data_IF_198614803982
#
_entry.id   IF_198614803982
#
_cell.length_a   1.000
_cell.length_b   1.000
_cell.length_c   1.000
_cell.angle_alpha   90.00
_cell.angle_beta   90.00
_cell.angle_gamma   90.00
#
_symmetry.space_group_name_H-M   'P 1'
#
loop_
_entity.id
_entity.type
_entity.pdbx_description
1 polymer ?
#
# COMPACT_ATOMS: atom_id res chain seq x y z
N UNK A 1 14.89 -9.53 -11.27
CA UNK A 1 13.66 -8.63 -11.24
C UNK A 1 13.23 -7.99 -9.87
N UNK A 2 13.10 -7.30 -9.45
CA UNK A 2 12.83 -6.42 -7.89
C UNK A 2 11.28 -6.16 -7.72
N UNK A 3 10.92 -7.02 -6.48
CA UNK A 3 9.42 -6.60 -6.39
C UNK A 3 8.90 -6.20 -5.19
N UNK A 4 9.42 -6.16 -4.70
CA UNK A 4 9.50 -5.01 -2.81
C UNK A 4 10.61 -4.44 -2.40
N UNK A 5 10.94 -3.23 -2.08
CA UNK A 5 11.28 -2.87 -1.41
C UNK A 5 11.11 -2.61 -0.13
N UNK A 6 12.61 -3.00 0.36
CA UNK A 6 12.41 -2.91 2.17
C UNK A 6 13.47 -1.96 2.93
N UNK A 7 13.38 -1.54 4.07
CA UNK A 7 14.57 -1.02 4.62
C UNK A 7 15.27 -1.71 5.56
N UNK A 8 16.32 -2.05 5.66
CA UNK A 8 17.71 -2.86 6.44
C UNK A 8 18.06 -2.16 7.39
N UNK A 9 18.04 -2.20 8.55
CA UNK A 9 19.17 -1.65 9.13
C UNK A 9 20.47 -1.92 9.48
N UNK A 10 21.80 -1.37 9.30
CA UNK A 10 22.64 -1.92 9.00
C UNK A 10 23.41 -2.62 10.56
N UNK A 11 22.76 -2.85 11.77
CA UNK A 11 23.40 -2.89 12.63
C UNK A 11 22.84 -3.99 13.47
N UNK A 12 21.36 -3.85 13.25
CA UNK A 12 20.28 -5.05 14.30
C UNK A 12 19.51 -5.41 13.67
N UNK A 13 19.75 -6.30 12.67
CA UNK A 13 19.70 -7.58 12.00
C UNK A 13 17.92 -7.91 11.67
N UNK A 14 17.21 -6.86 11.65
CA UNK A 14 15.53 -7.12 10.86
C UNK A 14 15.15 -6.41 10.01
N UNK A 15 15.45 -6.66 8.95
CA UNK A 15 14.63 -5.35 7.95
C UNK A 15 12.79 -5.60 7.80
N UNK A 16 12.22 -4.62 7.24
CA UNK A 16 10.97 -3.94 6.61
C UNK A 16 10.75 -3.68 5.45
N UNK A 17 9.53 -4.92 5.05
CA UNK A 17 9.09 -4.96 3.77
C UNK A 17 8.14 -3.09 3.90
N UNK A 18 9.23 -2.47 2.87
CA UNK A 18 7.98 -1.18 2.69
C UNK A 18 7.02 -0.73 2.02
N UNK A 19 7.03 -1.57 0.26
CA UNK A 19 5.91 -1.69 -0.42
C UNK A 19 6.41 -2.93 -1.12
N UNK A 20 5.36 -3.79 -1.64
CA UNK A 20 5.18 -4.68 -2.30
C UNK A 20 4.55 -4.35 -3.74
N UNK A 21 5.09 -4.73 -4.93
CA UNK A 21 4.58 -4.18 -5.99
C UNK A 21 3.94 -5.86 -6.49
N UNK A 22 3.13 -5.52 -7.77
CA UNK A 22 2.46 -7.07 -8.29
C UNK A 22 3.63 -7.67 -9.56
N UNK A 23 3.69 -6.60 -10.44
CA UNK A 23 4.84 -6.39 -11.11
C UNK A 23 6.53 -6.25 -10.58
N UNK A 24 7.16 -6.19 -11.63
CA UNK A 24 8.40 -5.70 -11.35
C UNK A 24 8.49 -4.13 -12.00
N UNK A 25 9.47 -3.68 -10.07
CA UNK A 25 9.16 -2.52 -9.89
C UNK A 25 10.60 -1.80 -11.25
N UNK A 26 10.56 -0.59 -12.01
CA UNK A 26 11.14 -0.36 -12.97
C UNK A 26 12.16 1.10 -12.11
N UNK A 27 11.28 1.77 -11.09
CA UNK A 27 12.14 2.79 -10.58
C UNK A 27 11.43 3.52 -9.45
N UNK A 28 12.57 3.76 -8.49
CA UNK A 28 12.01 4.23 -6.94
C UNK A 28 12.70 5.49 -6.67
N UNK A 29 11.46 6.51 -6.60
CA UNK A 29 12.00 7.79 -6.58
C UNK A 29 12.04 7.91 -5.25
N UNK A 30 12.82 8.92 -4.41
CA UNK A 30 13.17 9.36 -3.41
C UNK A 30 12.91 10.75 -2.73
N UNK A 31 12.79 11.31 -1.88
CA UNK A 31 12.33 12.95 -2.08
C UNK A 31 13.86 13.24 -0.68
N UNK A 32 14.61 14.30 -0.99
CA UNK A 32 15.45 15.13 -0.35
C UNK A 32 14.44 15.55 1.02
N UNK A 33 13.26 16.22 0.82
CA UNK A 33 12.81 17.45 1.53
C UNK A 33 11.52 16.40 2.28
N UNK A 34 11.38 15.30 1.84
CA UNK A 34 10.46 14.59 2.72
C UNK A 34 10.64 12.76 2.92
N UNK A 35 10.10 12.41 3.81
CA UNK A 35 10.61 10.85 3.73
C UNK A 35 9.59 9.69 2.97
N UNK A 36 8.60 10.37 2.18
CA UNK A 36 8.39 10.01 0.80
C UNK A 36 9.01 8.88 -0.42
N UNK A 37 8.73 7.59 -0.47
CA UNK A 37 9.35 6.77 -1.40
C UNK A 37 7.66 6.50 -2.61
N UNK A 38 8.49 7.04 -3.89
CA UNK A 38 7.53 6.96 -5.14
C UNK A 38 8.13 5.08 -5.45
N UNK A 39 7.30 4.30 -5.80
CA UNK A 39 7.93 3.31 -6.74
C UNK A 39 6.59 3.05 -7.67
N UNK A 40 7.38 3.11 -8.99
CA UNK A 40 6.97 3.05 -10.35
C UNK A 40 6.90 1.42 -10.72
N UNK A 41 5.86 1.06 -11.01
CA UNK A 41 5.73 -0.42 -11.56
C UNK A 41 5.50 -0.53 -12.58
N UNK A 42 5.83 -2.03 -12.89
CA UNK A 42 5.46 -2.64 -14.62
C UNK A 42 3.93 -2.89 -14.80
N UNK A 43 3.45 -3.35 -13.76
CA UNK A 43 1.82 -3.06 -13.51
C UNK A 43 1.06 -2.50 -13.95
N UNK A 44 1.12 -1.04 -13.84
CA UNK A 44 0.93 0.46 -14.27
C UNK A 44 0.73 0.84 -13.01
N UNK A 45 0.67 0.67 -11.71
CA UNK A 45 0.72 1.53 -10.78
C UNK A 45 1.50 2.07 -10.29
N UNK A 46 1.64 3.02 -9.75
CA UNK A 46 2.61 4.23 -8.80
C UNK A 46 2.08 4.40 -7.56
N UNK A 47 3.04 4.13 -6.56
CA UNK A 47 2.67 3.47 -5.32
C UNK A 47 3.14 4.50 -4.50
N UNK A 48 3.25 5.06 -3.18
CA UNK A 48 4.01 6.08 -2.44
C UNK A 48 3.65 5.59 -1.02
N UNK A 49 5.06 5.66 -0.64
CA UNK A 49 4.78 4.92 0.90
C UNK A 49 5.81 6.31 1.99
N UNK A 50 5.32 5.95 3.42
CA UNK A 50 6.34 6.77 4.43
C UNK A 50 7.30 6.15 4.77
N UNK A 51 8.72 6.27 4.98
CA UNK A 51 9.76 5.72 5.19
C UNK A 51 9.70 5.83 6.70
N UNK A 52 9.54 6.58 7.25
CA UNK A 52 9.68 7.21 9.02
C UNK A 52 9.22 6.09 9.73
N UNK A 53 8.29 5.55 9.59
CA UNK A 53 7.04 4.35 10.19
C UNK A 53 8.56 3.35 10.64
N UNK A 54 9.35 2.65 9.89
CA UNK A 54 10.10 1.32 9.72
C UNK A 54 11.36 2.60 10.80
N UNK A 55 11.44 3.32 11.26
CA UNK A 55 12.70 3.93 11.76
C UNK A 55 12.58 4.01 13.37
N UNK A 56 10.97 4.12 13.38
CA UNK A 56 10.73 4.04 15.09
C UNK A 56 9.79 3.25 15.25
N UNK A 57 10.45 2.24 16.50
CA UNK A 57 9.59 1.10 16.68
C UNK A 57 8.53 1.90 17.69
N UNK A 58 6.81 1.39 17.43
CA UNK A 58 6.07 2.11 18.00
C UNK A 58 5.66 3.30 17.88
N UNK A 59 5.66 4.09 16.71
CA UNK A 59 5.12 5.29 16.13
C UNK A 59 3.58 4.56 15.54
N UNK A 60 2.75 5.77 16.10
CA UNK A 60 1.18 5.70 15.59
C UNK A 60 1.06 5.97 14.03
N UNK A 61 1.90 6.26 13.56
CA UNK A 61 1.84 6.63 11.97
C UNK A 61 0.89 5.70 11.26
N UNK A 62 0.09 5.98 11.18
CA UNK A 62 -0.69 5.20 10.12
C UNK A 62 0.04 4.26 8.69
N UNK A 63 -0.37 3.13 8.61
CA UNK A 63 0.73 2.32 7.58
C UNK A 63 0.18 2.29 5.95
N UNK A 64 0.11 3.28 5.93
CA UNK A 64 -0.76 3.86 4.65
C UNK A 64 -0.07 3.13 3.12
N UNK A 65 0.30 2.59 2.56
CA UNK A 65 0.20 2.22 1.07
C UNK A 65 -0.96 3.24 0.18
N UNK A 66 -0.08 4.13 -0.34
CA UNK A 66 -1.36 5.25 -1.47
C UNK A 66 -0.54 4.59 -2.98
N UNK A 67 -1.83 4.34 -3.73
CA UNK A 67 -1.60 3.70 -5.14
C UNK A 67 -1.71 5.45 -5.60
N UNK A 68 -1.39 6.51 -6.03
CA UNK A 68 -1.79 7.76 -6.63
C UNK A 68 -2.31 7.16 -7.71
N UNK A 69 -1.87 6.08 -8.62
CA UNK A 69 -2.67 6.45 -9.88
C UNK A 69 -2.26 4.67 -10.46
N UNK A 70 -3.43 4.30 -11.22
CA UNK A 70 -2.83 2.73 -11.73
C UNK A 70 -3.51 2.94 -13.24
N UNK A 71 -2.57 2.54 -14.44
CA UNK A 71 -3.16 2.78 -15.66
C UNK A 71 -3.47 1.16 -15.95
N UNK A 72 -5.04 0.87 -16.66
CA UNK A 72 -5.54 0.04 -16.96
C UNK A 72 -5.22 -0.08 -18.66
N UNK A 73 -5.72 -1.06 -19.50
CA UNK A 73 -5.70 -1.27 -21.05
C UNK A 73 -6.97 -2.00 -21.10
N UNK A 74 -8.45 -1.80 -21.91
CA UNK A 74 -8.98 -2.47 -22.18
C UNK A 74 -9.08 -3.07 -23.28
N UNK A 75 -8.59 -4.23 -23.26
CA UNK A 75 -7.89 -4.92 -24.22
C UNK A 75 -8.76 -5.19 -25.63
N UNK A 76 -10.19 -4.92 -25.21
CA UNK A 76 -11.14 -5.15 -26.35
C UNK A 76 -11.55 -3.63 -27.33
N UNK A 77 -11.74 -2.62 -26.60
CA UNK A 77 -11.48 -1.26 -27.09
C UNK A 77 -10.57 -0.36 -27.81
N UNK A 78 -9.17 -1.43 -27.15
CA UNK A 78 -7.67 -0.71 -27.30
C UNK A 78 -7.79 0.90 -25.96
N UNK A 79 -8.28 0.72 -25.42
CA UNK A 79 -8.36 2.45 -24.74
C UNK A 79 -7.34 2.41 -23.41
N UNK A 80 -6.48 3.20 -23.45
CA UNK A 80 -5.83 3.48 -22.51
C UNK A 80 -6.20 4.10 -21.45
N UNK A 81 -6.80 3.91 -20.18
CA UNK A 81 -7.26 4.57 -19.05
C UNK A 81 -6.35 5.12 -17.66
N UNK A 82 -6.68 5.96 -17.35
CA UNK A 82 -5.90 5.94 -15.68
C UNK A 82 -7.05 6.22 -14.50
N UNK A 83 -6.94 5.44 -13.77
CA UNK A 83 -7.88 5.01 -12.79
C UNK A 83 -6.94 6.08 -11.45
N UNK A 84 -7.68 6.57 -10.82
CA UNK A 84 -7.66 7.76 -9.98
C UNK A 84 -8.38 7.73 -8.51
N UNK A 85 -7.56 8.65 -7.61
CA UNK A 85 -8.95 8.40 -6.71
C UNK A 85 -8.64 7.51 -5.59
N UNK A 86 -7.72 6.45 -5.65
CA UNK A 86 -7.91 4.86 -5.44
C UNK A 86 -7.94 4.85 -3.84
N UNK A 87 -8.26 4.09 -3.02
CA UNK A 87 -8.40 3.79 -1.65
C UNK A 87 -7.22 3.87 -1.02
N UNK A 88 -6.75 4.36 0.04
CA UNK A 88 -5.08 4.23 0.49
C UNK A 88 -5.55 2.36 0.88
N UNK A 89 -4.58 1.60 0.98
CA UNK A 89 -4.90 0.31 1.20
C UNK A 89 -3.98 0.17 2.60
N UNK A 90 -4.20 -0.28 3.68
CA UNK A 90 -3.42 -0.74 4.47
C UNK A 90 -2.49 -1.78 4.11
N UNK A 91 -0.73 -1.77 4.57
CA UNK A 91 0.31 -2.24 4.60
C UNK A 91 0.15 -3.79 4.87
N UNK A 92 -0.92 -4.19 5.55
CA UNK A 92 -1.08 -5.92 6.17
C UNK A 92 -2.15 -6.45 4.49
N UNK A 93 -2.43 -5.56 3.78
CA UNK A 93 -3.57 -5.99 2.62
C UNK A 93 -2.31 -6.39 1.59
N UNK A 94 -1.37 -6.12 1.55
CA UNK A 94 0.09 -6.14 0.49
C UNK A 94 0.73 -7.52 0.89
N UNK A 95 0.73 -8.19 2.40
CA UNK A 95 0.68 -9.38 2.57
C UNK A 95 0.55 -10.34 2.15
N UNK A 96 -0.41 -10.54 1.68
CA UNK A 96 -1.62 -11.94 1.17
C UNK A 96 -0.95 -11.70 0.27
N UNK A 97 0.02 -10.77 -0.97
CA UNK A 97 1.00 -11.65 -2.19
C UNK A 97 1.94 -12.96 -2.17
N UNK A 98 2.03 -12.83 -0.91
CA UNK A 98 3.48 -13.67 0.25
C UNK A 98 2.80 -15.38 0.36
N UNK A 99 1.66 -15.73 1.21
CA UNK A 99 1.84 -17.17 1.63
C UNK A 99 0.43 -17.25 1.93
N UNK A 100 -0.91 -16.55 2.00
CA UNK A 100 -2.24 -17.09 2.61
C UNK A 100 -3.23 -16.71 1.22
N UNK A 101 -3.55 -17.39 0.56
CA UNK A 101 -3.94 -16.94 -1.32
C UNK A 101 -5.62 -17.45 -0.96
N UNK A 102 -6.72 -16.46 -0.72
CA UNK A 102 -8.04 -16.13 -1.05
C UNK A 102 -8.75 -16.15 0.32
N UNK A 103 -8.53 -15.85 1.43
CA UNK A 103 -9.40 -15.52 2.55
C UNK A 103 -9.48 -14.54 3.13
N UNK A 104 -10.68 -13.86 3.41
CA UNK A 104 -10.09 -12.24 3.66
C UNK A 104 -10.24 -12.46 5.60
N UNK A 105 -9.38 -11.15 6.27
CA UNK A 105 -8.69 -11.72 7.16
C UNK A 105 -9.70 -12.22 8.16
N UNK A 106 -9.72 -12.68 9.49
CA UNK A 106 -10.33 -13.44 10.01
C UNK A 106 -11.75 -14.55 9.91
N UNK A 107 -11.31 -15.09 9.02
CA UNK A 107 -12.03 -16.64 7.97
C UNK A 107 -11.49 -17.72 7.69
N UNK A 108 -12.17 -18.62 8.06
CA UNK A 108 -11.24 -19.69 7.52
C UNK A 108 -11.24 -20.11 6.21
N UNK A 109 -10.52 -20.67 5.57
CA UNK A 109 -10.94 -20.52 3.99
C UNK A 109 -12.15 -21.49 3.93
N UNK A 110 -12.91 -22.04 4.66
CA UNK A 110 -14.32 -23.34 4.37
C UNK A 110 -15.14 -22.25 4.96
N UNK A 111 -15.02 -21.03 5.41
CA UNK A 111 -16.42 -20.24 5.59
C UNK A 111 -16.46 -18.74 4.76
N UNK A 112 -15.27 -18.68 3.71
CA UNK A 112 -15.67 -17.91 2.94
C UNK A 112 -16.91 -17.95 1.79
N UNK A 113 -17.53 -16.81 1.58
CA UNK A 113 -18.91 -17.29 0.53
C UNK A 113 -18.25 -17.34 -0.97
N UNK A 114 -19.33 -17.84 -1.61
CA UNK A 114 -18.41 -17.64 -3.21
C UNK A 114 -18.25 -16.55 -3.71
N UNK A 115 -19.05 -15.37 -3.09
CA UNK A 115 -18.86 -14.06 -3.97
C UNK A 115 -17.84 -13.28 -3.62
N UNK A 116 -16.81 -13.65 -2.18
CA UNK A 116 -16.27 -13.08 -1.85
C UNK A 116 -14.81 -13.72 -1.90
N UNK A 117 -14.65 -15.54 -2.48
CA UNK A 117 -14.00 -15.91 -3.17
C UNK A 117 -13.80 -15.39 -4.32
N UNK A 118 -14.95 -14.94 -5.36
CA UNK A 118 -14.78 -14.72 -6.92
C UNK A 118 -14.79 -13.04 -6.69
N UNK A 119 -14.64 -12.18 -5.58
CA UNK A 119 -13.88 -10.90 -5.12
C UNK A 119 -12.66 -10.92 -5.24
N UNK A 120 -11.93 -12.33 -4.03
CA UNK A 120 -11.08 -12.24 -4.03
C UNK A 120 -10.24 -13.10 -5.26
N UNK A 121 -10.65 -13.82 -5.98
CA UNK A 121 -9.92 -14.60 -7.80
C UNK A 121 -10.51 -13.11 -8.65
N UNK A 122 -11.41 -12.08 -8.65
CA UNK A 122 -10.77 -10.77 -9.41
C UNK A 122 -9.78 -9.98 -8.76
N UNK A 123 -9.46 -10.22 -7.65
CA UNK A 123 -8.58 -9.49 -6.99
C UNK A 123 -7.29 -10.42 -7.28
N UNK A 124 -7.56 -11.56 -7.46
CA UNK A 124 -6.17 -12.32 -8.38
C UNK A 124 -5.90 -11.98 -9.63
N UNK A 125 -5.32 -10.66 -9.91
CA UNK A 125 -4.76 -10.41 -10.84
C UNK A 125 -3.65 -11.69 -10.48
N UNK A 126 -3.64 -12.84 -11.60
CA UNK A 126 -2.17 -13.86 -11.72
C UNK A 126 -1.05 -13.13 -12.05
N UNK A 127 0.12 -13.46 -11.94
CA UNK A 127 1.09 -13.15 -12.19
C UNK A 127 1.23 -12.87 -13.48
N UNK A 128 0.93 -12.66 -14.59
CA UNK A 128 1.29 -12.19 -15.80
C UNK A 128 1.17 -11.42 -16.79
N UNK A 129 1.39 -11.65 -17.88
CA UNK A 129 2.37 -10.67 -18.65
C UNK A 129 1.15 -9.28 -18.96
N UNK A 130 1.67 -7.85 -17.72
CA UNK A 130 1.23 -7.05 -17.99
C UNK A 130 1.29 -6.21 -19.81
N UNK A 131 0.31 -5.55 -20.23
CA UNK A 131 0.44 -5.10 -21.31
C UNK A 131 1.67 -3.81 -21.39
N UNK A 132 2.81 -4.10 -22.10
CA UNK A 132 4.24 -3.24 -21.91
C UNK A 132 3.52 -1.49 -21.31
N UNK A 133 2.37 -1.42 -22.45
CA UNK A 133 1.96 0.48 -22.36
C UNK A 133 1.83 0.52 -21.19
N UNK A 134 1.25 -0.17 -20.10
CA UNK A 134 0.83 0.23 -19.14
C UNK A 134 1.72 0.67 -18.13
N UNK A 135 2.97 0.17 -18.48
CA UNK A 135 4.35 0.19 -17.16
C UNK A 135 4.03 1.57 -17.01
N UNK A 136 4.86 1.97 -15.79
CA UNK A 136 5.61 3.14 -14.90
C UNK A 136 6.93 3.17 -14.96
N UNK A 137 7.67 3.89 -15.87
CA UNK A 137 9.06 3.55 -15.93
C UNK A 137 9.96 4.45 -15.15
N UNK A 138 9.80 5.34 -15.06
CA UNK A 138 10.33 6.65 -14.20
C UNK A 138 9.45 7.53 -13.16
N UNK A 139 9.93 8.12 -12.08
CA UNK A 139 9.31 8.23 -10.79
C UNK A 139 10.45 9.65 -10.36
N UNK A 140 9.55 10.63 -10.21
CA UNK A 140 11.13 12.21 -9.67
C UNK A 140 10.18 13.03 -9.15
N UNK A 141 10.30 13.03 -7.46
CA UNK A 141 9.94 13.86 -6.48
C UNK A 141 10.89 15.58 -7.40
N UNK A 142 9.99 16.72 -6.94
CA UNK A 142 10.92 17.57 -6.74
C UNK A 142 12.05 18.04 -5.99
N UNK A 143 12.98 17.91 -6.52
CA UNK A 143 14.30 17.75 -5.87
C UNK A 143 14.58 19.73 -5.60
N UNK A 144 14.15 20.61 -5.06
CA UNK A 144 14.81 21.95 -4.27
C UNK A 144 14.07 22.69 -3.88
N UNK A 145 12.88 22.62 -4.20
CA UNK A 145 11.77 23.95 -3.71
C UNK A 145 10.79 23.45 -2.92
N UNK A 146 11.02 23.72 -1.68
CA UNK A 146 10.09 23.30 -0.13
C UNK A 146 8.94 23.25 -0.42
N UNK A 147 8.31 24.61 -0.93
CA UNK A 147 6.55 25.07 -1.00
C UNK A 147 6.50 23.83 -2.38
N UNK A 148 6.84 23.23 -3.16
CA UNK A 148 6.51 22.43 -4.34
C UNK A 148 7.13 20.90 -3.92
N UNK A 149 7.92 20.41 -2.74
CA UNK A 149 8.05 19.75 -2.20
C UNK A 149 7.22 17.93 -2.55
N UNK A 150 5.81 18.54 -2.41
CA UNK A 150 4.60 17.48 -2.44
C UNK A 150 4.66 17.10 -3.80
N UNK A 151 5.28 17.63 -5.22
CA UNK A 151 5.42 17.54 -6.37
C UNK A 151 5.72 16.39 -7.20
N UNK A 152 5.06 15.41 -7.85
CA UNK A 152 5.55 14.40 -7.73
C UNK A 152 5.29 14.00 -9.96
N UNK A 153 6.66 13.67 -10.63
CA UNK A 153 6.30 13.86 -11.70
C UNK A 153 6.82 12.18 -12.20
N UNK A 154 5.61 11.50 -13.26
CA UNK A 154 6.32 10.24 -13.50
C UNK A 154 5.79 9.98 -15.05
N UNK A 155 6.68 8.75 -15.58
CA UNK A 155 6.45 8.52 -17.12
C UNK A 155 6.30 7.02 -17.11
N UNK A 156 5.20 6.72 -18.34
CA UNK A 156 4.97 5.99 -18.82
C UNK A 156 5.10 5.50 -19.88
N UNK A 157 5.15 4.15 -20.13
CA UNK A 157 6.02 3.16 -21.14
C UNK A 157 5.02 3.53 -22.50
N UNK A 158 3.78 4.09 -22.45
CA UNK A 158 2.59 4.79 -23.45
C UNK A 158 3.53 6.38 -24.03
N UNK A 159 3.99 6.64 -23.42
CA UNK A 159 4.83 8.08 -23.66
C UNK A 159 4.09 9.05 -23.10
N UNK A 160 2.87 8.60 -21.81
CA UNK A 160 2.73 9.44 -21.21
C UNK A 160 3.12 10.07 -19.96
N UNK A 161 3.19 11.38 -19.96
CA UNK A 161 3.65 12.07 -18.69
C UNK A 161 2.75 12.47 -17.74
N UNK A 162 2.50 12.11 -16.24
CA UNK A 162 1.82 12.55 -15.21
C UNK A 162 2.66 13.29 -14.20
N UNK A 163 2.19 14.53 -14.21
CA UNK A 163 2.16 15.49 -12.77
C UNK A 163 1.55 15.49 -11.65
N UNK A 164 1.98 15.20 -10.24
CA UNK A 164 0.91 15.14 -9.32
C UNK A 164 1.21 16.29 -8.21
N UNK A 165 0.32 16.72 -7.73
CA UNK A 165 0.59 17.62 -6.43
C UNK A 165 -0.32 17.04 -5.14
N UNK A 166 0.68 16.42 -4.79
CA UNK A 166 0.34 15.38 -3.53
C UNK A 166 0.24 16.67 -2.04
N UNK A 167 -0.51 17.10 -1.94
CA UNK A 167 -0.93 18.69 -0.69
C UNK A 167 -1.69 18.27 0.47
N UNK A 168 -2.95 17.12 -0.03
CA UNK A 168 -3.86 17.03 1.23
C UNK A 168 -4.33 15.47 1.76
N UNK A 169 -3.94 14.61 0.96
CA UNK A 169 -4.74 13.04 0.88
C UNK A 169 -3.81 12.36 1.68
N UNK A 170 -2.51 12.77 1.39
CA UNK A 170 -1.12 11.74 2.51
C UNK A 170 -1.53 12.50 4.09
N UNK A 171 -1.73 13.64 4.42
CA UNK A 171 -1.60 14.34 5.63
C UNK A 171 -2.70 14.36 6.54
N UNK A 172 -3.42 13.94 6.21
CA UNK A 172 -5.40 14.39 6.89
C UNK A 172 -6.27 12.74 6.54
N UNK A 173 -5.33 12.02 6.72
CA UNK A 173 -5.85 10.30 7.51
C UNK A 173 -5.84 10.65 8.90
N UNK A 174 -7.10 11.22 9.78
CA UNK A 174 -7.27 10.77 10.83
C UNK A 174 -8.09 9.65 10.15
N UNK A 175 -7.29 8.59 11.47
CA UNK A 175 -7.94 7.22 11.60
C UNK A 175 -9.51 7.59 11.52
N UNK A 176 -10.02 7.32 10.72
CA UNK A 176 -11.56 6.79 10.91
C UNK A 176 -11.76 5.78 11.38
N UNK A 177 -11.97 5.03 13.02
CA UNK A 177 -12.98 3.92 12.82
C UNK A 177 -11.80 3.22 14.50
N UNK A 178 -12.34 3.40 15.45
CA UNK A 178 -11.54 2.97 16.74
C UNK A 178 -12.18 3.37 17.90
N UNK A 179 -13.22 4.17 18.07
CA UNK A 179 -14.02 4.10 19.52
C UNK A 179 -14.78 2.96 19.13
N UNK A 180 -14.61 2.17 20.81
CA UNK A 180 -15.27 0.85 20.84
C UNK A 180 -14.52 -0.69 20.50
N UNK A 181 -13.84 -0.65 21.39
CA UNK A 181 -12.91 -1.76 21.38
C UNK A 181 -11.75 -1.21 22.58
N UNK A 182 -11.74 -1.75 23.85
CA UNK A 182 -11.00 -2.02 24.96
C UNK A 182 -11.60 -0.75 26.24
N UNK A 183 -12.47 -1.43 26.90
CA UNK A 183 -13.02 -1.83 28.31
C UNK A 183 -13.99 -2.35 28.57
N UNK A 184 -13.85 -3.76 29.13
CA UNK A 184 -14.51 -4.49 29.90
C UNK A 184 -13.36 -5.79 30.08
N UNK A 185 -12.63 -5.63 30.92
CA UNK A 185 -11.78 -6.65 32.03
C UNK A 185 -11.71 -5.98 33.29
N UNK A 186 -13.01 -6.12 33.56
CA UNK A 186 -13.50 -6.14 35.21
C UNK A 186 -13.66 -7.21 36.02
N UNK A 187 -12.88 -7.29 35.99
CA UNK A 187 -12.87 -8.41 37.54
C UNK A 187 -14.18 -9.47 38.28
N UNK A 188 -14.09 -10.41 38.09
CA UNK A 188 -14.89 -11.34 38.78
C UNK A 188 -13.88 -11.48 39.89
N UNK A 189 -13.91 -10.72 40.99
CA UNK A 189 -13.55 -11.29 42.38
C UNK A 189 -14.84 -11.60 43.07
N UNK A 190 -14.85 -13.40 43.44
CA UNK A 190 -15.73 -14.25 44.09
C UNK A 190 -15.74 -13.77 45.09
N UNK A 191 -16.44 -12.85 46.06
CA UNK A 191 -16.49 -13.24 47.27
C UNK A 191 -17.35 -14.57 47.94
N UNK A 192 -16.55 -15.19 48.89
CA UNK A 192 -17.27 -16.45 49.79
C UNK A 192 -17.67 -15.83 50.91
N UNK A 193 -18.87 -16.12 50.90
CA UNK A 193 -19.88 -15.81 51.96
C UNK A 193 -19.31 -16.84 53.14
N UNK A 194 -18.92 -16.57 54.59
CA UNK A 194 -18.57 -17.07 55.85
C UNK A 194 -20.03 -18.15 56.28
N UNK A 195 -19.85 -19.01 56.62
CA UNK A 195 -20.75 -19.77 57.54
C UNK A 195 -20.56 -20.55 58.54
N UNK A 196 -21.04 -19.69 59.78
CA UNK A 196 -20.86 -19.64 61.40
C UNK A 196 -22.01 -21.17 61.50
#
# INVERSE_FOLDING_TARGET
>A
MVKFTGLHPLVLGRGHNVTESRGPIWDIATSDLHPQLAVASSDGTLTIANLLKYVRKGSAMPSFIHTVYRMDLNRRTNELRMLDMLVPRDHKDYRHLSKTRGVPQGLAPADATASQRAAAERERDGFGTWEPRIAIHCAAWQPSRLAQAGVLASGMASGLVRIDILREQVFNLRAQGGEDADDDDEDDEVDEPDQS
#
